data_IF_423284234998
#
_entry.id   IF_423284234998
#
_cell.length_a   1.000
_cell.length_b   1.000
_cell.length_c   1.000
_cell.angle_alpha   90.00
_cell.angle_beta   90.00
_cell.angle_gamma   90.00
#
_symmetry.space_group_name_H-M   'P 1'
#
loop_
_entity.id
_entity.type
_entity.pdbx_description
1 polymer ?
#
# COMPACT_ATOMS: atom_id res chain seq x y z
N UNK A 1 -19.14 -6.01 -23.27
CA UNK A 1 -18.18 -6.71 -22.55
C UNK A 1 -17.33 -5.76 -21.53
N UNK A 2 -16.28 -4.70 -22.49
CA UNK A 2 -15.72 -4.11 -21.53
C UNK A 2 -16.56 -2.85 -20.17
N UNK A 3 -17.83 -2.56 -20.33
CA UNK A 3 -18.77 -1.90 -19.71
C UNK A 3 -19.52 -2.80 -18.66
N UNK A 4 -19.46 -4.49 -19.40
CA UNK A 4 -19.87 -5.21 -18.36
C UNK A 4 -18.79 -6.02 -17.68
N UNK A 5 -17.88 -6.23 -18.23
CA UNK A 5 -16.49 -6.66 -16.99
C UNK A 5 -16.03 -5.08 -15.98
N UNK A 6 -16.46 -3.78 -16.31
CA UNK A 6 -16.32 -2.82 -15.38
C UNK A 6 -17.47 -2.79 -14.16
N UNK A 7 -18.58 -3.17 -14.48
CA UNK A 7 -19.55 -3.14 -14.30
C UNK A 7 -19.58 -4.03 -12.90
N UNK A 8 -19.37 -5.34 -13.13
CA UNK A 8 -18.89 -6.56 -12.96
C UNK A 8 -17.58 -6.19 -11.86
N UNK A 9 -17.19 -5.92 -11.92
CA UNK A 9 -15.76 -6.05 -11.60
C UNK A 9 -15.84 -4.23 -10.00
N UNK A 10 -16.73 -3.24 -10.37
CA UNK A 10 -16.88 -2.53 -9.62
C UNK A 10 -18.08 -2.87 -8.54
N UNK A 11 -19.04 -4.04 -8.71
CA UNK A 11 -20.07 -4.25 -7.92
C UNK A 11 -19.48 -5.49 -7.34
N UNK A 12 -18.82 -6.42 -7.21
CA UNK A 12 -17.97 -7.23 -6.68
C UNK A 12 -17.11 -6.38 -5.45
N UNK A 13 -16.20 -5.71 -5.77
CA UNK A 13 -15.66 -4.70 -4.99
C UNK A 13 -15.91 -3.83 -4.27
N UNK A 14 -17.31 -3.35 -4.55
CA UNK A 14 -18.48 -2.47 -3.74
C UNK A 14 -19.15 -3.39 -2.35
N UNK A 15 -19.14 -4.80 -2.99
CA UNK A 15 -19.82 -5.44 -2.16
C UNK A 15 -19.20 -6.08 -1.07
N UNK A 16 -17.40 -6.57 -1.59
CA UNK A 16 -16.62 -6.44 -0.47
C UNK A 16 -16.26 -5.33 0.27
N UNK A 17 -16.52 -4.21 -0.26
CA UNK A 17 -16.15 -3.01 0.56
C UNK A 17 -17.41 -2.70 1.47
N UNK A 18 -18.98 -3.38 1.45
CA UNK A 18 -19.93 -2.76 2.04
C UNK A 18 -19.50 -3.90 3.47
N UNK A 19 -18.43 -4.93 3.93
CA UNK A 19 -18.94 -5.50 4.74
C UNK A 19 -17.20 -5.33 5.37
N UNK A 20 -16.40 -4.05 5.22
CA UNK A 20 -15.73 -3.26 5.98
C UNK A 20 -16.02 -2.73 6.86
N UNK A 21 -15.34 -2.13 7.54
CA UNK A 21 -15.76 -0.78 8.45
C UNK A 21 -14.35 -0.61 9.25
N UNK A 22 -14.01 0.85 9.16
CA UNK A 22 -13.33 1.80 9.94
C UNK A 22 -12.91 0.65 11.54
N UNK A 23 -11.28 0.53 11.71
CA UNK A 23 -11.41 0.59 12.81
C UNK A 23 -10.51 1.23 13.80
N UNK A 24 -10.62 1.87 14.81
CA UNK A 24 -10.42 2.52 15.65
C UNK A 24 -9.05 2.42 15.87
N UNK A 25 -7.96 3.81 16.17
CA UNK A 25 -6.44 3.16 16.09
C UNK A 25 -6.40 3.23 17.71
N UNK A 26 -5.65 2.10 17.88
CA UNK A 26 -5.02 1.52 19.08
C UNK A 26 -4.07 2.84 19.47
N UNK A 27 -4.17 3.54 20.77
CA UNK A 27 -3.31 3.98 21.57
C UNK A 27 -2.51 3.29 22.09
N UNK A 28 -1.30 2.55 21.88
CA UNK A 28 -0.50 2.01 22.23
C UNK A 28 0.51 3.39 23.50
N UNK A 29 0.40 2.00 24.94
CA UNK A 29 0.40 2.69 25.91
C UNK A 29 1.88 3.19 26.01
N UNK A 30 2.35 2.90 27.55
CA UNK A 30 3.79 3.68 28.03
C UNK A 30 4.74 2.78 27.13
N UNK A 31 6.00 2.89 26.88
CA UNK A 31 7.27 2.36 25.97
C UNK A 31 7.00 0.91 26.04
N UNK A 32 6.64 0.50 26.98
CA UNK A 32 6.66 -1.10 27.30
C UNK A 32 5.62 -1.57 27.45
N UNK A 33 4.71 -1.89 26.68
CA UNK A 33 3.23 -2.56 26.54
C UNK A 33 3.51 -3.98 26.78
N UNK A 34 2.46 -4.54 28.24
CA UNK A 34 2.51 -5.66 28.02
C UNK A 34 2.45 -7.22 27.11
N UNK A 35 1.38 -6.03 26.04
CA UNK A 35 1.35 -7.02 25.03
C UNK A 35 1.79 -6.06 23.46
N UNK A 36 3.01 -6.67 23.15
CA UNK A 36 3.86 -6.00 21.87
C UNK A 36 3.35 -5.96 20.64
N UNK A 37 1.74 -7.32 20.56
CA UNK A 37 1.33 -7.56 19.44
C UNK A 37 0.81 -6.08 19.31
N UNK A 38 0.20 -5.24 19.95
CA UNK A 38 -0.96 -3.80 19.76
C UNK A 38 -0.27 -3.14 18.91
N UNK A 39 1.51 -3.37 18.69
CA UNK A 39 1.86 -2.34 17.51
C UNK A 39 1.41 -3.05 16.16
N UNK A 40 1.58 -4.05 15.59
CA UNK A 40 1.18 -4.85 14.49
C UNK A 40 -0.23 -4.73 14.63
N UNK A 41 -1.29 -4.37 15.58
CA UNK A 41 -2.44 -4.88 14.89
C UNK A 41 -2.95 -3.43 15.12
N UNK A 42 -2.49 -2.20 15.61
CA UNK A 42 -2.64 -0.81 15.49
C UNK A 42 -2.49 -0.61 13.99
N UNK A 43 -0.59 -1.14 13.41
CA UNK A 43 -0.72 -0.46 11.93
C UNK A 43 -1.44 -1.48 10.81
N UNK A 44 -1.87 -3.16 11.29
CA UNK A 44 -2.93 -3.29 10.65
C UNK A 44 -4.41 -2.51 10.29
N UNK A 45 -4.94 -2.13 11.16
CA UNK A 45 -6.05 -1.23 11.28
C UNK A 45 -5.72 0.14 10.58
N UNK A 46 -4.66 0.55 10.35
CA UNK A 46 -4.27 1.67 9.68
C UNK A 46 -4.27 1.10 7.78
N UNK A 47 -3.39 -0.07 7.78
CA UNK A 47 -3.58 -0.43 6.85
C UNK A 47 -4.78 -0.82 6.18
N UNK A 48 -5.74 -0.98 6.79
CA UNK A 48 -7.40 -1.32 6.94
C UNK A 48 -7.81 -0.18 6.48
N UNK A 49 -8.33 0.78 7.01
CA UNK A 49 -8.37 2.21 7.14
C UNK A 49 -8.15 3.21 6.17
N UNK A 50 -6.90 2.67 5.64
CA UNK A 50 -6.48 3.33 4.46
C UNK A 50 -6.87 3.08 3.29
N UNK A 51 -6.53 1.19 2.97
CA UNK A 51 -7.33 0.73 2.07
C UNK A 51 -8.94 1.43 1.31
N UNK A 52 -9.84 1.11 3.21
CA UNK A 52 -10.60 1.69 2.78
C UNK A 52 -11.36 2.90 2.34
N UNK A 53 -10.44 4.49 2.71
CA UNK A 53 -10.16 5.58 2.19
C UNK A 53 -9.83 5.31 1.04
N UNK A 54 -9.21 4.88 -0.11
CA UNK A 54 -8.57 5.05 -1.17
C UNK A 54 -9.96 4.48 -1.91
N UNK A 55 -10.48 3.32 -1.31
CA UNK A 55 -11.06 2.64 -2.13
C UNK A 55 -12.42 3.59 -2.93
N UNK A 56 -13.29 4.79 -1.58
CA UNK A 56 -14.06 4.89 -1.73
C UNK A 56 -14.10 6.41 -2.24
N UNK A 57 -13.22 7.33 -2.39
CA UNK A 57 -12.53 8.63 -2.78
C UNK A 57 -11.97 8.09 -4.16
N UNK A 58 -11.57 6.78 -4.87
CA UNK A 58 -11.31 6.68 -6.13
C UNK A 58 -12.48 6.53 -6.61
N UNK A 59 -13.34 5.30 -6.02
CA UNK A 59 -14.65 5.46 -6.82
C UNK A 59 -15.83 6.45 -6.78
N UNK A 60 -15.75 7.65 -6.00
CA UNK A 60 -16.54 8.62 -6.17
C UNK A 60 -15.67 9.95 -7.18
N UNK A 61 -14.51 9.41 -7.39
CA UNK A 61 -13.51 9.97 -8.10
C UNK A 61 -13.83 9.49 -9.89
N UNK A 62 -14.07 8.15 -9.59
CA UNK A 62 -14.95 7.41 -11.43
C UNK A 62 -15.74 7.70 -11.26
N UNK A 63 -16.73 7.86 -10.40
CA UNK A 63 -18.28 7.95 -10.96
C UNK A 63 -18.63 9.46 -11.22
N UNK A 64 -17.39 10.30 -10.56
CA UNK A 64 -17.53 11.92 -11.14
C UNK A 64 -16.60 11.76 -12.38
N UNK A 65 -16.39 10.79 -13.23
CA UNK A 65 -15.51 11.28 -14.38
C UNK A 65 -14.10 11.76 -14.53
N UNK A 66 -13.30 11.91 -13.37
CA UNK A 66 -12.40 12.41 -12.65
C UNK A 66 -11.17 11.71 -12.95
N UNK A 67 -11.23 10.44 -14.09
CA UNK A 67 -10.13 9.12 -14.44
C UNK A 67 -8.87 9.91 -14.20
N UNK A 68 -7.89 10.82 -14.24
CA UNK A 68 -6.58 11.11 -13.99
C UNK A 68 -6.33 10.86 -12.32
N UNK A 69 -7.27 11.60 -11.38
CA UNK A 69 -7.35 11.56 -10.31
C UNK A 69 -7.70 9.92 -9.73
N UNK A 70 -8.53 9.27 -10.24
CA UNK A 70 -8.43 8.32 -9.87
C UNK A 70 -7.65 6.93 -10.18
N UNK A 71 -7.24 7.37 -11.29
CA UNK A 71 -5.74 6.48 -11.87
C UNK A 71 -4.83 6.46 -10.38
N UNK A 72 -4.37 7.80 -10.12
CA UNK A 72 -3.70 8.35 -8.96
C UNK A 72 -4.08 7.64 -7.56
N UNK A 73 -4.87 7.64 -7.57
CA UNK A 73 -5.56 7.01 -6.06
C UNK A 73 -5.36 5.45 -6.18
N UNK A 74 -6.10 5.07 -7.05
CA UNK A 74 -6.39 3.44 -7.31
C UNK A 74 -4.76 2.91 -7.21
N UNK A 75 -4.01 3.43 -7.84
CA UNK A 75 -2.45 2.92 -7.25
C UNK A 75 -2.61 2.42 -5.78
N UNK A 76 -2.85 3.66 -4.96
CA UNK A 76 -2.30 3.36 -3.76
C UNK A 76 -2.81 2.19 -3.07
N UNK A 77 -3.99 1.60 -3.76
CA UNK A 77 -4.68 0.36 -3.72
C UNK A 77 -3.75 -0.47 -3.66
N UNK A 78 -3.09 -1.12 -4.29
CA UNK A 78 -1.72 -1.55 -5.24
C UNK A 78 -0.79 -2.07 -4.09
N UNK A 79 -0.41 -0.87 -3.87
CA UNK A 79 0.97 0.00 -2.59
C UNK A 79 0.34 -0.81 -1.37
N UNK A 80 -0.59 -0.25 -1.07
CA UNK A 80 -1.41 -0.79 0.41
C UNK A 80 -1.05 -2.16 0.62
N UNK A 81 -1.85 -2.75 -0.62
CA UNK A 81 -2.26 -4.40 -0.35
C UNK A 81 -0.58 -5.21 -0.41
N UNK A 82 0.21 -4.56 -1.20
CA UNK A 82 1.48 -5.04 -1.25
C UNK A 82 2.28 -4.50 0.08
N UNK A 83 2.05 -3.80 0.95
CA UNK A 83 2.67 -3.44 1.83
C UNK A 83 2.20 -4.33 3.13
N UNK A 84 1.08 -4.38 3.01
CA UNK A 84 0.27 -5.10 3.88
C UNK A 84 0.58 -6.84 3.89
N UNK A 85 0.83 -7.47 2.87
CA UNK A 85 1.42 -8.62 2.25
C UNK A 85 3.05 -8.88 3.08
N UNK A 86 3.71 -7.90 2.29
CA UNK A 86 4.99 -8.33 2.29
C UNK A 86 5.24 -8.32 3.80
N UNK A 87 4.76 -6.87 4.84
CA UNK A 87 5.24 -7.27 6.11
C UNK A 87 4.64 -8.48 6.47
N UNK A 88 3.48 -9.01 6.44
CA UNK A 88 3.18 -10.20 7.40
C UNK A 88 3.85 -11.34 6.91
N UNK A 89 4.56 -11.49 5.25
CA UNK A 89 5.33 -12.28 5.19
C UNK A 89 6.75 -12.40 6.07
N UNK A 90 7.51 -11.05 6.27
CA UNK A 90 8.65 -10.63 6.89
C UNK A 90 8.56 -11.40 8.52
N UNK A 91 7.41 -11.32 9.04
CA UNK A 91 6.97 -11.22 10.46
C UNK A 91 6.89 -12.54 10.59
N UNK A 92 5.86 -13.32 9.87
CA UNK A 92 5.89 -14.43 9.47
C UNK A 92 6.89 -15.71 9.77
N UNK A 93 7.98 -15.04 8.46
CA UNK A 93 8.93 -15.28 8.67
C UNK A 93 9.76 -15.69 9.75
N UNK A 94 9.70 -14.61 10.47
CA UNK A 94 10.63 -14.33 12.00
C UNK A 94 10.20 -15.06 13.17
N UNK A 95 8.61 -15.01 13.16
CA UNK A 95 8.09 -15.77 13.73
C UNK A 95 7.95 -17.39 13.96
N UNK A 96 8.45 -17.99 12.72
CA UNK A 96 8.45 -19.03 12.32
C UNK A 96 10.44 -19.67 12.62
N UNK A 97 11.11 -18.56 12.44
CA UNK A 97 12.49 -18.89 12.44
C UNK A 97 13.44 -18.35 13.65
N UNK A 98 12.38 -17.76 14.53
CA UNK A 98 13.37 -17.64 16.07
C UNK A 98 11.84 -17.95 16.95
N UNK A 99 12.02 -18.00 18.30
CA UNK A 99 10.87 -18.07 19.42
C UNK A 99 11.75 -17.12 20.71
N UNK A 100 10.39 -17.00 21.58
CA UNK A 100 10.51 -16.30 22.99
C UNK A 100 10.82 -14.94 22.42
N UNK A 101 11.28 -14.01 23.36
CA UNK A 101 11.40 -12.71 23.28
C UNK A 101 12.62 -12.15 21.96
N UNK A 102 13.05 -12.70 21.98
CA UNK A 102 14.38 -12.50 20.41
C UNK A 102 13.34 -12.35 19.34
N UNK A 103 12.45 -13.05 18.68
CA UNK A 103 11.44 -13.60 17.79
C UNK A 103 10.19 -11.98 18.02
N UNK A 104 9.74 -11.73 19.12
CA UNK A 104 9.10 -10.56 19.44
C UNK A 104 9.92 -9.24 18.99
N UNK A 105 11.13 -8.86 19.40
CA UNK A 105 12.12 -7.68 19.29
C UNK A 105 12.12 -7.87 17.89
N UNK A 106 12.44 -8.43 17.23
CA UNK A 106 12.57 -8.83 15.61
C UNK A 106 11.60 -8.29 14.94
N UNK A 107 10.37 -8.89 15.61
CA UNK A 107 9.00 -8.29 14.73
C UNK A 107 8.76 -7.15 15.08
N UNK A 108 8.59 -6.60 15.80
CA UNK A 108 8.99 -5.22 16.26
C UNK A 108 9.95 -4.24 15.47
N UNK A 109 10.64 -4.45 15.53
CA UNK A 109 11.97 -3.56 14.78
C UNK A 109 11.69 -3.91 13.35
N UNK A 110 11.09 -4.90 12.84
CA UNK A 110 10.32 -5.32 11.34
C UNK A 110 9.33 -4.13 10.91
N UNK A 111 8.66 -4.57 12.07
CA UNK A 111 7.14 -3.75 12.24
C UNK A 111 7.62 -2.04 11.98
N UNK A 112 8.71 -1.40 12.55
CA UNK A 112 9.32 -0.14 12.36
C UNK A 112 9.76 -0.11 11.05
N UNK A 113 10.07 -0.66 10.52
CA UNK A 113 10.77 -0.72 9.24
C UNK A 113 9.71 -0.06 8.11
N UNK A 114 8.46 -0.47 8.49
CA UNK A 114 7.43 -0.23 7.57
C UNK A 114 6.50 1.15 7.99
N UNK A 115 7.13 1.68 9.10
CA UNK A 115 6.04 2.10 9.93
C UNK A 115 6.73 3.86 9.80
N UNK A 116 8.14 3.55 10.02
CA UNK A 116 9.10 4.63 9.62
C UNK A 116 9.13 5.21 7.78
N UNK A 117 8.30 4.74 7.24
CA UNK A 117 8.31 4.91 5.61
C UNK A 117 8.77 6.49 5.43
N UNK A 118 8.31 7.42 6.51
CA UNK A 118 7.84 8.60 6.20
C UNK A 118 9.32 9.90 6.46
N UNK A 119 9.20 10.14 5.50
CA UNK A 119 10.00 11.67 5.10
C UNK A 119 11.63 12.25 5.57
N UNK A 120 12.04 11.18 6.11
CA UNK A 120 13.83 11.76 6.39
C UNK A 120 14.79 10.27 5.97
N UNK A 121 15.22 10.52 4.92
CA UNK A 121 15.83 9.67 4.71
C UNK A 121 17.17 9.22 5.27
N UNK A 122 17.75 8.05 5.26
CA UNK A 122 18.73 7.57 6.41
C UNK A 122 19.60 8.41 6.44
N UNK A 123 20.15 9.36 4.65
CA UNK A 123 21.08 9.84 4.57
C UNK A 123 20.67 11.38 5.33
N UNK A 124 19.56 11.86 5.17
CA UNK A 124 19.31 13.31 6.37
C UNK A 124 19.60 12.75 7.91
N UNK A 125 19.30 12.01 8.52
CA UNK A 125 19.62 11.26 9.46
C UNK A 125 21.11 10.88 10.04
N UNK A 126 21.98 10.55 8.59
CA UNK A 126 23.13 11.02 8.76
C UNK A 126 23.47 11.69 8.93
N UNK A 127 23.37 13.01 7.90
CA UNK A 127 23.90 14.31 7.79
C UNK A 127 23.36 15.04 9.02
N UNK A 128 22.48 15.20 9.58
CA UNK A 128 22.23 15.70 11.25
C UNK A 128 23.27 14.83 12.37
N UNK A 129 23.82 13.37 12.32
CA UNK A 129 24.38 13.07 13.40
C UNK A 129 25.67 13.38 13.04
N UNK A 130 26.32 13.76 11.75
CA UNK A 130 27.37 14.52 11.40
C UNK A 130 27.42 16.16 11.02
N UNK A 131 26.34 16.43 12.43
CA UNK A 131 26.23 17.91 12.40
C UNK A 131 26.25 19.22 11.27
N UNK A 132 25.56 18.59 10.37
CA UNK A 132 25.86 19.13 8.74
C UNK A 132 24.17 19.45 8.64
N UNK A 133 23.11 19.43 9.74
CA UNK A 133 21.95 19.99 9.56
C UNK A 133 21.43 19.91 11.11
N UNK A 134 20.54 21.31 12.15
CA UNK A 134 20.66 21.24 13.23
C UNK A 134 18.80 20.65 13.18
N UNK A 135 18.24 19.94 14.11
CA UNK A 135 17.19 19.64 14.11
C UNK A 135 16.28 21.07 14.50
N UNK A 136 16.79 22.02 15.11
CA UNK A 136 16.29 22.69 15.17
C UNK A 136 15.65 23.85 14.41
N UNK A 137 16.17 23.64 13.22
CA UNK A 137 16.01 24.58 11.68
C UNK A 137 14.09 23.64 11.25
N UNK A 138 14.16 22.97 11.91
CA UNK A 138 12.87 21.93 11.29
C UNK A 138 11.70 22.46 12.83
N UNK A 139 10.63 23.12 13.01
CA UNK A 139 9.67 22.91 13.83
C UNK A 139 9.07 21.67 13.77
N UNK A 140 9.43 20.79 14.74
CA UNK A 140 9.38 19.41 15.33
C UNK A 140 8.26 19.22 16.36
N UNK A 141 7.68 18.66 16.83
CA UNK A 141 7.12 18.22 17.44
C UNK A 141 8.27 17.60 18.43
N UNK A 142 8.25 17.54 20.03
CA UNK A 142 9.20 16.72 20.92
C UNK A 142 9.18 15.04 20.31
N UNK A 143 8.18 14.18 20.10
CA UNK A 143 8.04 13.10 19.59
C UNK A 143 8.84 13.14 18.27
N UNK A 144 8.73 13.87 17.41
CA UNK A 144 8.73 14.44 15.83
C UNK A 144 10.35 14.25 15.90
N UNK A 145 10.86 14.67 17.16
CA UNK A 145 12.75 14.97 17.00
C UNK A 145 13.21 13.58 17.67
N UNK A 146 12.59 13.20 18.83
CA UNK A 146 13.36 11.61 19.50
C UNK A 146 12.86 10.51 17.85
N UNK A 147 11.61 10.38 17.41
CA UNK A 147 12.12 9.65 16.50
C UNK A 147 12.92 10.06 15.05
N UNK A 148 13.79 11.21 14.78
CA UNK A 148 14.15 11.76 13.94
C UNK A 148 15.81 11.37 14.67
N UNK A 149 15.67 11.24 15.88
CA UNK A 149 17.38 11.40 16.56
C UNK A 149 17.93 10.12 16.64
N UNK A 150 16.78 8.98 16.95
CA UNK A 150 16.99 7.65 17.87
C UNK A 150 16.50 6.54 16.90
N UNK A 151 15.47 6.62 15.86
CA UNK A 151 15.08 5.75 14.90
C UNK A 151 15.82 5.77 13.64
N UNK A 152 16.86 5.21 13.14
CA UNK A 152 17.41 4.81 12.14
C UNK A 152 16.29 4.40 10.81
N UNK A 153 15.71 5.13 9.91
CA UNK A 153 14.34 5.26 8.68
C UNK A 153 14.73 4.00 7.90
N UNK A 154 15.07 2.73 8.31
CA UNK A 154 15.68 1.44 7.40
C UNK A 154 14.06 1.29 6.42
N UNK A 155 13.95 2.84 5.66
CA UNK A 155 12.40 2.09 5.11
C UNK A 155 12.82 1.47 3.71
N UNK A 156 11.38 0.26 4.32
CA UNK A 156 11.16 -0.55 3.07
C UNK A 156 10.55 0.48 1.59
N UNK A 157 11.30 -0.38 0.70
CA UNK A 157 10.78 1.01 -0.33
C UNK A 157 9.13 0.03 -0.89
N UNK A 158 8.44 1.04 -1.25
CA UNK A 158 7.10 0.81 -2.40
C UNK A 158 7.46 -0.58 -3.52
N UNK A 159 8.20 -0.50 -4.23
CA UNK A 159 8.69 -1.14 -5.03
C UNK A 159 9.16 -2.44 -5.01
N UNK A 160 9.69 -2.81 -3.66
CA UNK A 160 10.17 -3.74 -3.07
C UNK A 160 9.07 -4.78 -2.68
N UNK A 161 8.37 -3.95 -1.96
CA UNK A 161 6.64 -5.10 -1.95
C UNK A 161 5.86 -4.79 -2.68
N UNK A 162 5.75 -4.44 -4.26
CA UNK A 162 5.47 -4.81 -5.44
C UNK A 162 6.24 -6.06 -5.76
N UNK A 163 7.46 -5.76 -6.23
CA UNK A 163 8.07 -6.95 -7.13
C UNK A 163 8.11 -7.89 -6.22
N UNK A 164 7.90 -8.20 -4.81
CA UNK A 164 7.53 -9.25 -4.00
C UNK A 164 5.63 -9.39 -4.46
N UNK A 165 5.01 -8.79 -4.37
CA UNK A 165 3.69 -9.07 -4.78
C UNK A 165 3.52 -9.60 -6.65
N UNK A 166 3.98 -9.27 -7.27
CA UNK A 166 4.19 -9.55 -8.78
C UNK A 166 5.19 -11.18 -9.35
N UNK A 167 6.00 -11.70 -8.21
CA UNK A 167 6.90 -12.55 -8.12
C UNK A 167 5.92 -13.80 -7.51
N UNK A 168 5.13 -13.32 -6.69
CA UNK A 168 4.09 -14.57 -6.21
C UNK A 168 2.64 -14.80 -7.27
N UNK A 169 2.13 -13.58 -7.92
CA UNK A 169 1.56 -13.79 -8.93
C UNK A 169 1.70 -14.59 -9.84
N UNK A 170 3.27 -14.39 -10.38
CA UNK A 170 3.67 -15.32 -11.33
C UNK A 170 3.90 -16.84 -11.39
N UNK A 171 4.23 -17.17 -9.42
CA UNK A 171 4.33 -17.84 -9.38
C UNK A 171 3.01 -18.68 -9.42
N UNK A 172 2.07 -18.34 -8.32
CA UNK A 172 0.48 -19.05 -8.62
C UNK A 172 -0.12 -19.05 -9.88
N UNK A 173 -0.02 -17.94 -10.84
CA UNK A 173 -0.64 -18.30 -12.03
C UNK A 173 0.43 -19.15 -13.55
N UNK A 174 1.45 -19.42 -12.89
CA UNK A 174 2.41 -20.19 -13.95
C UNK A 174 2.64 -18.92 -15.38
N UNK A 175 2.72 -17.82 -14.99
CA UNK A 175 2.57 -17.15 -16.90
C UNK A 175 3.66 -16.24 -16.70
N UNK A 176 4.08 -15.86 -17.94
CA UNK A 176 5.68 -15.52 -17.73
C UNK A 176 5.56 -13.95 -17.80
N UNK A 177 4.53 -13.06 -17.51
CA UNK A 177 4.09 -11.73 -17.17
C UNK A 177 3.20 -11.84 -16.04
N UNK A 178 3.68 -10.39 -15.63
CA UNK A 178 2.54 -10.22 -14.06
C UNK A 178 1.10 -9.55 -14.53
N UNK A 179 0.39 -9.61 -14.35
CA UNK A 179 -0.69 -8.79 -14.85
C UNK A 179 -0.83 -7.74 -13.81
N UNK A 180 -0.73 -8.00 -12.46
CA UNK A 180 -0.64 -6.49 -11.52
C UNK A 180 0.64 -5.75 -12.14
N UNK A 181 1.82 -6.18 -12.15
CA UNK A 181 2.84 -5.39 -13.12
C UNK A 181 2.10 -4.50 -13.47
N UNK A 182 1.87 -5.12 -14.85
CA UNK A 182 0.92 -4.28 -16.56
C UNK A 182 0.67 -3.54 -15.80
N UNK A 183 -0.96 -3.73 -14.73
CA UNK A 183 -1.81 -3.03 -14.32
C UNK A 183 -1.16 -1.86 -13.46
N UNK A 184 0.09 -1.84 -12.34
CA UNK A 184 0.86 -0.72 -11.57
C UNK A 184 1.35 0.47 -13.21
N UNK A 185 2.01 -0.32 -13.83
CA UNK A 185 2.36 0.61 -14.91
C UNK A 185 1.08 1.29 -15.65
N UNK A 186 0.21 0.84 -16.13
CA UNK A 186 -0.79 1.09 -17.01
C UNK A 186 -1.61 3.16 -16.16
N UNK A 187 -1.78 2.75 -14.55
CA UNK A 187 -2.04 3.09 -13.60
C UNK A 187 -1.01 4.02 -13.50
N UNK A 188 0.49 3.92 -13.20
CA UNK A 188 1.50 4.87 -13.30
C UNK A 188 1.68 6.04 -14.51
N UNK A 189 1.46 5.65 -15.62
CA UNK A 189 1.23 6.65 -16.61
C UNK A 189 0.50 8.13 -16.48
N UNK A 190 -0.26 7.98 -15.77
CA UNK A 190 -1.37 8.94 -15.40
C UNK A 190 -0.91 9.89 -14.54
N UNK A 191 0.03 9.16 -13.46
CA UNK A 191 0.62 9.87 -12.14
C UNK A 191 1.65 11.36 -12.62
N UNK A 192 2.29 10.28 -13.83
CA UNK A 192 3.58 11.92 -13.72
C UNK A 192 3.24 12.23 -15.33
N UNK A 193 3.67 13.82 -15.78
CA UNK A 193 3.15 14.42 -16.75
C UNK A 193 4.62 13.70 -17.80
N UNK A 194 4.01 12.60 -18.49
CA UNK A 194 4.88 11.82 -19.29
C UNK A 194 5.07 12.74 -20.34
N UNK A 195 5.95 12.55 -21.11
CA UNK A 195 5.74 13.10 -22.76
C UNK A 195 4.29 12.56 -23.25
N UNK A 196 3.72 11.09 -23.15
CA UNK A 196 2.83 10.53 -23.81
C UNK A 196 1.72 11.09 -23.18
N UNK A 197 1.77 11.23 -21.85
CA UNK A 197 0.49 12.06 -21.38
C UNK A 197 0.08 13.84 -21.75
N UNK A 198 1.19 14.54 -22.29
CA UNK A 198 0.87 16.08 -22.82
C UNK A 198 0.69 15.25 -24.19
N UNK A 199 1.24 14.38 -24.52
CA UNK A 199 0.66 14.26 -26.20
C UNK A 199 -0.75 13.94 -26.26
N UNK A 200 -0.96 13.24 -25.47
CA UNK A 200 -2.69 12.74 -25.94
C UNK A 200 -3.64 14.24 -24.80
N UNK A 201 -3.02 15.00 -24.31
CA UNK A 201 -3.85 16.34 -24.21
C UNK A 201 -3.80 17.32 -25.17
N UNK A 202 -2.89 17.31 -26.60
CA UNK A 202 -2.50 17.90 -27.77
C UNK A 202 -3.08 17.28 -28.61
N UNK A 203 -3.67 15.94 -28.74
CA UNK A 203 -3.86 15.45 -30.05
C UNK A 203 -5.00 14.11 -29.52
N UNK A 204 -6.31 14.49 -29.47
CA UNK A 204 -7.42 13.72 -29.01
C UNK A 204 -7.47 12.34 -30.00
N UNK A 205 -7.27 12.71 -30.96
CA UNK A 205 -7.56 11.39 -32.18
C UNK A 205 -6.76 10.22 -31.90
N UNK A 206 -5.55 10.53 -30.59
CA UNK A 206 -4.80 9.50 -30.30
C UNK A 206 -5.28 8.59 -29.21
N UNK A 207 -6.49 9.14 -28.59
CA UNK A 207 -7.74 8.70 -27.67
C UNK A 207 -7.94 7.35 -27.63
N UNK A 208 -8.16 6.61 -28.50
CA UNK A 208 -8.30 5.37 -28.99
C UNK A 208 -7.33 4.48 -28.65
N UNK A 209 -7.51 3.32 -28.01
CA UNK A 209 -6.65 2.23 -27.71
C UNK A 209 -7.39 1.14 -28.38
N UNK A 210 -6.63 0.36 -29.30
CA UNK A 210 -6.69 -1.08 -29.78
C UNK A 210 -6.97 -1.93 -29.22
N UNK A 211 -7.63 -2.75 -29.16
CA UNK A 211 -7.97 -4.35 -28.31
C UNK A 211 -8.48 -4.86 -28.90
N UNK A 212 -8.45 -6.20 -28.94
CA UNK A 212 -9.20 -7.54 -29.25
C UNK A 212 -10.68 -7.37 -29.81
N UNK A 213 -11.72 -6.06 -29.16
CA UNK A 213 -12.83 -6.41 -29.89
C UNK A 213 -13.01 -5.11 -30.82
N UNK A 214 -11.67 -4.09 -31.05
CA UNK A 214 -11.95 -3.13 -31.47
C UNK A 214 -11.39 -1.71 -30.63
N UNK A 215 -11.69 -0.83 -31.51
CA UNK A 215 -10.83 0.17 -30.67
C UNK A 215 -11.45 0.85 -29.36
N UNK A 216 -11.17 1.40 -28.42
CA UNK A 216 -11.97 1.93 -27.20
C UNK A 216 -11.28 3.04 -27.07
N UNK A 217 -12.18 4.34 -26.54
CA UNK A 217 -11.56 5.45 -25.55
C UNK A 217 -10.65 4.99 -24.45
N UNK A 218 -9.81 5.80 -24.57
CA UNK A 218 -8.63 5.46 -22.88
C UNK A 218 -8.92 5.66 -22.30
N UNK A 219 -10.34 6.79 -21.41
CA UNK A 219 -10.58 6.79 -20.21
C UNK A 219 -11.32 5.62 -20.20
N UNK A 220 -12.31 5.18 -20.81
CA UNK A 220 -13.08 3.50 -20.65
C UNK A 220 -11.92 2.40 -20.49
N UNK A 221 -10.92 2.02 -20.97
CA UNK A 221 -9.75 1.41 -20.58
C UNK A 221 -9.04 1.82 -19.37
N UNK A 222 -8.78 3.30 -18.85
CA UNK A 222 -8.23 3.97 -17.71
C UNK A 222 -9.46 3.64 -16.47
N UNK A 223 -10.75 3.74 -16.52
CA UNK A 223 -12.06 3.24 -16.17
C UNK A 223 -11.27 1.75 -15.39
N UNK A 224 -11.62 0.78 -16.51
CA UNK A 224 -11.09 -0.20 -16.22
C UNK A 224 -10.06 -1.00 -15.43
N UNK A 225 -8.87 -0.23 -15.63
CA UNK A 225 -7.49 -0.29 -15.12
C UNK A 225 -8.03 -0.21 -13.24
N UNK A 226 -8.65 0.84 -13.26
CA UNK A 226 -9.34 1.62 -11.79
C UNK A 226 -9.65 0.21 -11.09
N UNK A 227 -10.77 -0.28 -12.06
CA UNK A 227 -11.99 -0.92 -11.16
C UNK A 227 -10.84 -2.17 -10.85
N UNK A 228 -10.46 -2.98 -11.72
CA UNK A 228 -9.23 -3.93 -11.09
C UNK A 228 -8.40 -3.53 -9.95
N UNK A 229 -7.58 -2.61 -10.27
CA UNK A 229 -6.89 -2.32 -8.80
C UNK A 229 -7.74 -1.72 -7.53
N UNK A 230 -9.08 -1.04 -7.92
CA UNK A 230 -10.16 -1.42 -6.76
C UNK A 230 -10.79 -2.39 -6.50
N UNK A 231 -10.12 -3.98 -6.97
CA UNK A 231 -10.63 -5.00 -6.84
C UNK A 231 -9.92 -5.88 -5.86
N UNK A 232 -8.30 -5.46 -5.46
CA UNK A 232 -7.90 -5.33 -4.36
C UNK A 232 -8.80 -5.74 -2.96
N UNK A 233 -9.57 -4.67 -2.75
CA UNK A 233 -9.80 -4.69 -1.83
C UNK A 233 -11.07 -5.67 -1.28
N UNK A 234 -11.41 -6.43 -2.20
CA UNK A 234 -11.47 -8.24 -1.81
C UNK A 234 -10.82 -8.84 -0.64
N UNK A 235 -9.48 -8.52 -1.00
CA UNK A 235 -8.49 -9.59 0.07
C UNK A 235 -8.22 -8.82 1.67
N UNK A 236 -9.04 -7.55 1.56
CA UNK A 236 -8.61 -6.41 2.79
C UNK A 236 -8.74 -7.00 3.95
N UNK A 237 -10.08 -7.92 4.22
CA UNK A 237 -10.25 -8.82 5.33
C UNK A 237 -9.10 -9.74 5.18
N UNK A 238 -8.85 -10.41 4.82
CA UNK A 238 -7.83 -11.73 4.88
C UNK A 238 -6.71 -10.93 5.12
N UNK A 239 -6.34 -10.11 4.85
CA UNK A 239 -5.21 -9.59 4.85
C UNK A 239 -4.86 -9.06 6.59
N UNK A 240 -5.91 -7.99 7.22
CA UNK A 240 -5.96 -7.87 8.06
C UNK A 240 -6.08 -8.96 9.39
N UNK A 241 -6.89 -9.70 9.15
CA UNK A 241 -7.11 -10.85 9.70
C UNK A 241 -5.92 -11.81 9.92
N UNK A 242 -4.94 -12.00 8.72
CA UNK A 242 -3.27 -12.38 8.77
C UNK A 242 -2.56 -11.93 9.77
N UNK A 243 -2.78 -10.43 9.50
CA UNK A 243 -1.90 -9.52 10.78
C UNK A 243 -2.26 -9.68 12.13
N UNK A 244 -3.78 -9.95 12.31
CA UNK A 244 -4.11 -9.69 13.59
C UNK A 244 -3.49 -11.69 14.38
N UNK A 245 -3.59 -12.37 13.43
CA UNK A 245 -3.60 -13.53 14.05
C UNK A 245 -1.51 -13.48 14.37
N UNK A 246 -0.81 -13.01 13.47
CA UNK A 246 0.73 -12.53 13.79
C UNK A 246 0.40 -11.67 15.05
N UNK A 247 -0.26 -10.80 15.34
CA UNK A 247 -0.03 -10.20 16.79
C UNK A 247 -0.39 -10.62 17.59
N UNK A 248 -1.43 -11.92 17.63
CA UNK A 248 -1.69 -12.75 19.07
C UNK A 248 -0.35 -13.71 19.00
N UNK A 249 0.50 -14.29 17.84
CA UNK A 249 1.31 -14.84 18.51
C UNK A 249 2.44 -14.56 18.61
N UNK A 250 2.59 -12.86 18.34
CA UNK A 250 3.95 -11.75 19.07
C UNK A 250 3.28 -11.62 20.33
N UNK A 251 1.67 -11.28 21.25
CA UNK A 251 1.75 -11.38 22.74
C UNK A 251 1.53 -12.43 22.95
N UNK A 252 1.39 -13.69 22.89
CA UNK A 252 1.95 -14.83 23.05
C UNK A 252 3.22 -15.37 23.47
N UNK A 253 4.04 -14.69 23.28
CA UNK A 253 5.16 -15.07 23.40
C UNK A 253 6.28 -13.97 23.65
N UNK A 254 5.51 -12.85 24.28
CA UNK A 254 6.31 -11.56 24.47
C UNK A 254 6.07 -11.88 26.22
#
# INVERSE_FOLDING_TARGET
>A
MYKESLEKNLREAKEARSTLKHLPGIKVGPRNPIKKGLYLTNYANCLLNRQIDIFDDSLLLLEKGRIQSACVLSRGMIETHAFARLMNKEIEKILNSQEGFESVDASIDMLLTFINSSRFKEKDQKNMKKGLFDPNDYMFTDEARYRLEHMLAGSKHVMDALRDLYRDELKETGMKESQFEQLYDVLSEWVHPSQKSIYHYYVPETHTVPTSVGDIHMNVSASLHCARALHFIMDTQRQHQWSYQLAQEIDRRS
#
